data_IF_959892300881
#
_entry.id   IF_959892300881
#
_cell.length_a   1.000
_cell.length_b   1.000
_cell.length_c   1.000
_cell.angle_alpha   90.00
_cell.angle_beta   90.00
_cell.angle_gamma   90.00
#
_symmetry.space_group_name_H-M   'P 1'
#
loop_
_entity.id
_entity.type
_entity.pdbx_description
1 polymer ?
#
# COMPACT_ATOMS: atom_id res chain seq x y z
N UNK A 1 -35.05 -24.55 59.36
CA UNK A 1 -34.14 -22.87 59.67
C UNK A 1 -33.47 -22.81 58.22
N UNK A 2 -32.86 -21.50 57.96
CA UNK A 2 -33.19 -20.67 57.06
C UNK A 2 -32.16 -21.23 55.97
N UNK A 3 -32.31 -20.65 54.71
CA UNK A 3 -32.08 -20.84 53.40
C UNK A 3 -30.64 -19.89 53.46
N UNK A 4 -29.52 -20.38 52.07
CA UNK A 4 -29.22 -19.24 50.74
C UNK A 4 -27.42 -18.80 51.89
N UNK A 5 -26.51 -19.24 50.80
CA UNK A 5 -25.77 -18.52 49.76
C UNK A 5 -24.25 -18.91 49.25
N UNK A 6 -24.49 -18.85 48.23
CA UNK A 6 -23.31 -19.35 47.13
C UNK A 6 -21.81 -18.67 47.37
N UNK A 7 -20.61 -19.18 47.58
CA UNK A 7 -19.52 -18.12 47.46
C UNK A 7 -19.34 -18.00 45.77
N UNK A 8 -19.38 -17.58 44.66
CA UNK A 8 -19.17 -16.92 43.76
C UNK A 8 -17.40 -16.64 43.81
N UNK A 9 -16.86 -17.53 43.44
CA UNK A 9 -15.59 -17.25 43.69
C UNK A 9 -15.17 -16.38 42.19
N UNK A 10 -15.48 -15.26 42.33
CA UNK A 10 -14.98 -14.28 41.54
C UNK A 10 -13.62 -14.09 41.18
N UNK A 11 -12.80 -15.29 40.12
CA UNK A 11 -11.37 -14.90 39.80
C UNK A 11 -11.70 -13.93 38.67
N UNK A 12 -11.18 -12.70 39.67
CA UNK A 12 -11.35 -11.55 38.47
C UNK A 12 -10.35 -11.88 37.72
N UNK A 13 -10.19 -12.18 36.78
CA UNK A 13 -9.14 -12.43 35.20
C UNK A 13 -8.84 -10.54 34.92
N UNK A 14 -8.58 -9.75 35.96
CA UNK A 14 -7.88 -8.36 35.77
C UNK A 14 -6.37 -9.02 35.07
N UNK A 15 -6.35 -9.59 33.74
CA UNK A 15 -5.39 -9.02 32.83
C UNK A 15 -5.89 -7.71 32.16
N UNK A 16 -4.93 -6.91 32.53
CA UNK A 16 -4.65 -5.79 31.54
C UNK A 16 -4.39 -6.25 30.28
N UNK A 17 -5.15 -6.75 29.27
CA UNK A 17 -4.62 -7.34 27.82
C UNK A 17 -4.32 -5.60 27.44
N UNK A 18 -2.46 -5.30 27.13
CA UNK A 18 -2.38 -4.40 26.34
C UNK A 18 -3.75 -4.07 25.38
N UNK A 19 -4.20 -2.78 25.01
CA UNK A 19 -5.29 -2.26 24.34
C UNK A 19 -4.58 -2.23 22.90
N UNK A 20 -3.72 -2.68 22.59
CA UNK A 20 -2.93 -2.60 21.10
C UNK A 20 -2.66 -3.76 20.77
N UNK A 21 -3.02 -5.13 20.95
CA UNK A 21 -3.13 -5.52 19.60
C UNK A 21 -4.08 -5.43 19.06
N UNK A 22 -3.38 -4.86 17.44
CA UNK A 22 -4.44 -4.87 16.20
C UNK A 22 -5.17 -6.28 15.62
N UNK A 23 -6.35 -5.53 16.62
CA UNK A 23 -7.21 -7.17 16.26
C UNK A 23 -6.81 -7.36 14.53
N UNK A 24 -6.23 -8.27 14.03
CA UNK A 24 -6.23 -8.51 13.05
C UNK A 24 -7.23 -9.01 11.91
N UNK A 25 -7.98 -8.31 11.46
CA UNK A 25 -8.89 -8.82 10.79
C UNK A 25 -8.92 -9.93 9.41
N UNK A 26 -8.69 -11.27 9.24
CA UNK A 26 -8.22 -11.66 8.17
C UNK A 26 -8.88 -10.91 6.66
N UNK A 27 -8.23 -10.43 5.86
CA UNK A 27 -8.65 -9.83 4.61
C UNK A 27 -9.41 -10.76 3.78
N UNK A 28 -11.31 -10.47 3.10
CA UNK A 28 -10.96 -11.32 1.74
C UNK A 28 -10.43 -11.21 0.89
N UNK A 29 -10.28 -11.61 0.12
CA UNK A 29 -9.98 -11.42 -1.69
C UNK A 29 -10.60 -9.85 -2.19
N UNK A 30 -11.37 -9.89 -2.07
CA UNK A 30 -11.93 -8.87 -3.08
C UNK A 30 -11.61 -7.47 -1.99
N UNK A 31 -11.09 -7.44 -0.75
CA UNK A 31 -10.66 -6.30 0.35
C UNK A 31 -9.30 -6.16 0.02
N UNK A 32 -8.69 -7.50 -0.46
CA UNK A 32 -7.05 -7.25 -0.38
C UNK A 32 -7.26 -6.27 -2.08
N UNK A 33 -7.65 -6.94 -2.99
CA UNK A 33 -7.47 -6.18 -3.99
C UNK A 33 -8.51 -4.64 -3.99
N UNK A 34 -9.68 -4.46 -3.21
CA UNK A 34 -9.65 -3.24 -3.41
C UNK A 34 -8.78 -2.64 -2.34
N UNK A 35 -7.74 -2.58 -1.50
CA UNK A 35 -6.41 -1.98 -0.82
C UNK A 35 -5.76 -1.64 -1.35
N UNK A 36 -4.94 -2.68 -2.60
CA UNK A 36 -4.11 -2.65 -3.87
C UNK A 36 -4.66 -1.38 -5.01
N UNK A 37 -5.49 -1.19 -5.11
CA UNK A 37 -6.16 -0.17 -6.07
C UNK A 37 -5.54 1.15 -5.89
N UNK A 38 -4.87 2.04 -5.23
CA UNK A 38 -3.85 3.18 -4.61
C UNK A 38 -2.50 2.90 -5.36
N UNK A 39 -2.48 1.52 -5.23
CA UNK A 39 -0.96 1.04 -5.85
C UNK A 39 -1.17 0.73 -6.87
N UNK A 40 -1.42 -0.02 -7.91
CA UNK A 40 -2.02 -0.51 -9.13
C UNK A 40 -2.43 0.98 -9.81
N UNK A 41 -3.29 2.32 -9.69
CA UNK A 41 -3.20 3.24 -10.25
C UNK A 41 -1.20 4.16 -10.21
N UNK A 42 -0.76 3.82 -8.86
CA UNK A 42 0.49 4.89 -9.05
C UNK A 42 1.62 3.70 -10.19
N UNK A 43 1.69 2.60 -10.28
CA UNK A 43 2.39 1.90 -10.92
C UNK A 43 2.09 1.36 -12.37
N UNK A 44 1.08 1.93 -12.79
CA UNK A 44 0.03 1.13 -14.15
C UNK A 44 0.71 1.72 -15.47
N UNK A 45 0.81 0.74 -16.19
CA UNK A 45 2.57 1.06 -17.22
C UNK A 45 2.03 1.84 -18.51
N UNK A 46 0.57 2.51 -18.24
CA UNK A 46 0.03 3.38 -19.03
C UNK A 46 1.07 4.99 -18.76
N UNK A 47 1.28 5.06 -17.36
CA UNK A 47 1.71 6.41 -17.00
C UNK A 47 3.30 6.36 -17.06
N UNK A 48 3.76 5.25 -18.20
CA UNK A 48 5.19 4.76 -18.13
C UNK A 48 5.71 5.16 -20.13
N UNK A 49 4.51 6.22 -20.30
CA UNK A 49 5.02 6.16 -21.88
C UNK A 49 6.16 6.49 -22.26
N UNK A 50 6.65 7.22 -21.54
CA UNK A 50 8.68 8.02 -22.40
C UNK A 50 9.25 6.95 -21.62
N UNK A 51 8.94 5.69 -21.27
CA UNK A 51 9.96 4.85 -20.13
C UNK A 51 9.75 3.46 -20.19
N UNK A 52 9.92 3.09 -21.59
CA UNK A 52 9.35 2.16 -22.10
C UNK A 52 10.12 0.20 -21.19
N UNK A 53 11.46 0.64 -20.58
CA UNK A 53 11.77 -0.32 -19.89
C UNK A 53 10.60 -0.76 -18.94
N UNK A 54 10.82 0.82 -17.58
CA UNK A 54 10.26 0.98 -17.02
C UNK A 54 8.80 0.05 -16.83
N UNK A 55 7.80 0.66 -18.41
CA UNK A 55 6.58 0.09 -18.69
C UNK A 55 6.75 -1.77 -18.42
N UNK A 56 7.49 -2.22 -19.30
CA UNK A 56 7.63 -3.31 -19.26
C UNK A 56 8.17 -4.08 -17.64
N UNK A 57 8.64 -3.47 -17.11
CA UNK A 57 9.30 -4.06 -15.77
C UNK A 57 7.85 -3.75 -14.51
N UNK A 58 6.81 -2.69 -14.62
CA UNK A 58 5.77 -2.98 -13.92
C UNK A 58 5.38 -3.94 -14.79
N UNK A 59 4.54 -3.87 -16.17
CA UNK A 59 3.95 -4.83 -16.26
C UNK A 59 4.11 -6.43 -16.16
N UNK A 60 5.02 -6.68 -16.70
CA UNK A 60 5.80 -8.33 -15.57
C UNK A 60 5.71 -8.60 -14.55
N UNK A 61 5.70 -7.09 -13.60
CA UNK A 61 6.00 -7.60 -12.07
C UNK A 61 4.26 -7.63 -11.81
N UNK A 62 3.31 -6.81 -12.55
CA UNK A 62 2.19 -6.94 -12.80
C UNK A 62 1.46 -8.07 -12.62
N UNK A 63 2.13 -8.84 -13.65
CA UNK A 63 1.23 -10.54 -13.98
C UNK A 63 1.76 -10.87 -13.13
N UNK A 64 3.24 -11.28 -12.27
CA UNK A 64 3.36 -12.25 -11.43
C UNK A 64 2.53 -11.87 -10.23
N UNK A 65 2.30 -10.62 -10.05
CA UNK A 65 1.83 -10.45 -8.50
C UNK A 65 0.11 -11.15 -8.70
N UNK A 66 -0.07 -10.51 -9.76
CA UNK A 66 -1.62 -11.27 -10.03
C UNK A 66 -1.47 -12.83 -9.79
N UNK A 67 -1.04 -13.36 -10.58
CA UNK A 67 -1.02 -14.45 -10.08
C UNK A 67 -0.66 -15.50 -8.81
N UNK A 68 0.01 -14.43 -8.27
CA UNK A 68 0.47 -15.09 -6.92
C UNK A 68 -0.30 -14.66 -5.88
N UNK A 69 -1.36 -13.63 -5.99
CA UNK A 69 -2.48 -13.48 -4.85
C UNK A 69 -3.39 -14.49 -5.41
N UNK A 70 -3.80 -14.70 -6.68
CA UNK A 70 -4.69 -15.88 -7.10
C UNK A 70 -4.68 -17.26 -6.65
N UNK A 71 -3.14 -17.34 -6.34
CA UNK A 71 -2.71 -18.74 -5.47
C UNK A 71 -2.91 -18.78 -4.20
N UNK A 72 -2.44 -17.06 -3.71
CA UNK A 72 -2.92 -17.61 -2.16
C UNK A 72 -4.29 -17.21 -1.82
N UNK A 73 -5.23 -17.48 -2.42
CA UNK A 73 -6.43 -17.23 -2.49
C UNK A 73 -7.06 -18.84 -2.66
N UNK A 74 -6.21 -19.35 -3.33
CA UNK A 74 -6.55 -21.22 -4.11
C UNK A 74 -6.49 -21.73 -2.52
N UNK A 75 -8.00 -22.50 -1.77
CA UNK A 75 -7.48 -23.58 -1.03
C UNK A 75 -6.81 -24.51 -0.70
N UNK A 76 -5.87 -24.65 -0.20
CA UNK A 76 -4.92 -25.69 -0.37
C UNK A 76 -3.69 -25.49 -0.25
N UNK A 77 -3.28 -24.21 -1.00
CA UNK A 77 -2.37 -23.55 -0.54
C UNK A 77 -1.58 -22.73 0.58
N UNK A 78 -0.73 -23.50 1.66
CA UNK A 78 -0.68 -23.02 2.53
C UNK A 78 0.84 -22.00 2.67
N UNK A 79 1.55 -22.28 1.59
CA UNK A 79 3.15 -22.18 1.85
C UNK A 79 3.16 -21.60 0.42
N UNK A 80 3.17 -20.45 0.21
CA UNK A 80 3.70 -19.89 -1.19
C UNK A 80 5.20 -19.28 -0.69
N UNK A 81 6.19 -19.28 -1.61
CA UNK A 81 7.84 -19.03 -1.33
C UNK A 81 7.13 -17.08 -1.39
N UNK A 82 8.20 -16.73 -0.79
CA UNK A 82 8.01 -15.34 -0.63
C UNK A 82 9.00 -14.85 -1.90
N UNK A 83 8.07 -13.50 -2.57
CA UNK A 83 8.93 -13.18 -4.03
C UNK A 83 9.34 -12.11 -4.05
N UNK A 84 10.05 -11.48 -4.59
CA UNK A 84 10.72 -10.11 -4.91
C UNK A 84 10.03 -9.78 -6.33
N UNK A 85 9.51 -8.80 -6.34
CA UNK A 85 9.14 -7.87 -7.39
C UNK A 85 9.32 -6.33 -7.21
N UNK A 86 9.78 -6.08 -8.28
CA UNK A 86 10.48 -4.67 -8.43
C UNK A 86 9.22 -3.59 -9.57
N UNK A 87 8.70 -2.45 -8.66
CA UNK A 87 8.26 -1.43 -9.84
C UNK A 87 8.17 -0.09 -9.76
N UNK A 88 8.40 0.33 -10.43
CA UNK A 88 8.48 1.75 -10.74
C UNK A 88 6.96 2.39 -10.36
N UNK A 89 7.06 3.77 -9.92
CA UNK A 89 5.58 4.54 -9.04
C UNK A 89 5.96 5.62 -9.68
N UNK A 90 4.77 6.09 -10.08
CA UNK A 90 4.59 7.47 -10.47
C UNK A 90 5.09 8.30 -9.53
N UNK A 91 5.29 9.80 -9.68
CA UNK A 91 5.27 10.82 -8.62
C UNK A 91 3.52 11.22 -8.67
N UNK A 92 2.95 11.25 -7.92
CA UNK A 92 1.67 11.86 -7.45
C UNK A 92 1.80 12.80 -6.66
N UNK A 93 1.24 14.10 -6.94
CA UNK A 93 1.71 15.43 -6.06
C UNK A 93 1.17 15.19 -4.54
N UNK A 94 1.42 14.76 -3.70
CA UNK A 94 0.98 14.17 -2.93
C UNK A 94 2.34 13.99 -2.02
N UNK A 95 3.39 13.72 -2.42
CA UNK A 95 4.71 13.44 -1.89
C UNK A 95 5.64 14.67 -1.84
N UNK A 96 5.28 15.67 -1.98
CA UNK A 96 6.21 16.87 -1.95
C UNK A 96 5.64 17.80 -0.71
N UNK A 97 6.61 17.29 0.14
CA UNK A 97 6.82 17.88 1.49
C UNK A 97 8.29 17.54 2.05
N UNK A 98 9.03 18.28 1.03
CA UNK A 98 10.37 18.76 1.39
C UNK A 98 10.73 19.16 -0.10
N UNK A 99 11.30 20.70 -0.51
CA UNK A 99 11.73 21.42 -1.21
C UNK A 99 12.77 21.22 -1.81
N UNK A 100 12.76 21.09 -3.42
CA UNK A 100 14.22 21.03 -4.28
C UNK A 100 13.60 21.74 -5.65
N UNK A 101 13.60 23.20 -5.28
CA UNK A 101 14.19 23.69 -6.71
C UNK A 101 15.53 23.53 -6.78
N UNK A 102 15.92 23.14 -8.45
CA UNK A 102 17.01 24.06 -8.92
C UNK A 102 16.69 24.38 -9.95
N UNK A 103 16.86 25.90 -9.91
CA UNK A 103 17.87 26.60 -11.24
C UNK A 103 17.22 26.35 -12.50
N UNK A 104 16.74 27.41 -13.12
CA UNK A 104 17.83 28.68 -13.98
C UNK A 104 18.58 28.20 -15.63
N UNK A 105 17.50 28.46 -16.18
CA UNK A 105 18.84 29.17 -17.81
C UNK A 105 17.75 29.18 -18.74
N UNK A 106 17.57 30.21 -19.84
CA UNK A 106 17.87 31.54 -19.70
C UNK A 106 17.26 32.16 -20.96
N UNK A 107 16.69 33.30 -20.70
CA UNK A 107 17.12 34.39 -22.25
C UNK A 107 15.79 34.26 -23.08
N UNK A 108 15.35 35.55 -23.86
CA UNK A 108 16.22 36.95 -23.47
C UNK A 108 14.71 37.72 -23.41
N UNK A 109 14.82 38.77 -22.75
CA UNK A 109 14.37 40.10 -22.44
C UNK A 109 14.96 40.71 -24.16
N UNK A 110 14.15 41.75 -25.01
CA UNK A 110 14.39 42.33 -26.01
C UNK A 110 13.66 43.63 -25.37
N UNK A 111 14.46 45.23 -24.81
CA UNK A 111 14.08 46.19 -24.34
C UNK A 111 14.43 46.78 -25.14
N UNK A 112 13.88 48.13 -25.41
CA UNK A 112 14.13 49.45 -25.69
C UNK A 112 13.85 49.72 -27.52
N UNK A 113 13.34 50.51 -28.51
CA UNK A 113 13.22 51.43 -27.39
C UNK A 113 12.40 52.70 -28.66
N UNK A 114 11.93 53.89 -27.77
CA UNK A 114 11.23 55.33 -28.11
C UNK A 114 11.87 56.10 -29.24
N UNK A 115 11.23 56.50 -30.34
CA UNK A 115 11.09 57.51 -31.28
C UNK A 115 9.95 58.00 -31.67
#
# INVERSE_FOLDING_TARGET
MFCHLRPMRRLCLEKIFPHWFPYSRALSGAEAVNALRPFYFAVHPDFFGQHPVEREINENSLKRLSVYLENLQKPGFKSLKPTQLTFYVRETDQSSSDGQEPFSTSGPQMEGGRA
#
